data_IF_974221753765
#
_entry.id   IF_974221753765
#
_cell.length_a   1.000
_cell.length_b   1.000
_cell.length_c   1.000
_cell.angle_alpha   90.00
_cell.angle_beta   90.00
_cell.angle_gamma   90.00
#
_symmetry.space_group_name_H-M   'P 1'
#
loop_
_entity.id
_entity.type
_entity.pdbx_description
1 polymer ?
#
# COMPACT_ATOMS: atom_id res chain seq x y z
N UNK A 1 10.71 3.11 13.60
CA UNK A 1 9.51 2.79 14.48
C UNK A 1 8.90 1.46 13.72
N UNK A 2 8.86 0.52 14.74
CA UNK A 2 7.93 -0.94 14.33
C UNK A 2 6.89 -1.11 13.39
N UNK A 3 7.30 -1.09 12.05
CA UNK A 3 5.44 -1.16 11.18
C UNK A 3 4.65 -2.35 11.46
N UNK A 4 4.25 -1.72 12.57
CA UNK A 4 2.94 -2.92 13.28
C UNK A 4 2.04 -3.36 12.68
N UNK A 5 1.49 -2.96 11.22
CA UNK A 5 0.44 -3.70 10.45
C UNK A 5 0.68 -3.48 8.82
N UNK A 6 1.46 -4.52 8.04
CA UNK A 6 0.87 -3.65 7.04
C UNK A 6 0.13 -4.32 6.14
N UNK A 7 -0.56 -3.54 5.48
CA UNK A 7 -1.94 -3.92 4.47
C UNK A 7 -2.08 -3.63 2.64
N UNK A 8 -1.51 -4.92 2.17
CA UNK A 8 -1.56 -5.03 1.31
C UNK A 8 -3.10 -5.30 -0.03
N UNK A 9 -3.60 -4.13 -0.47
CA UNK A 9 -4.96 -4.07 -1.01
C UNK A 9 -4.75 -3.93 -2.41
N UNK A 10 -5.25 -5.43 -2.97
CA UNK A 10 -5.35 -5.24 -4.34
C UNK A 10 -6.48 -4.91 -5.04
N UNK A 11 -7.38 -4.59 -4.52
CA UNK A 11 -9.24 -4.52 -4.70
C UNK A 11 -9.80 -3.73 -3.57
N UNK A 12 -10.13 -2.35 -4.04
CA UNK A 12 -11.12 -1.47 -2.95
C UNK A 12 -12.56 -1.92 -3.05
N UNK A 13 -13.31 -2.78 -3.65
CA UNK A 13 -14.55 -2.35 -3.67
C UNK A 13 -15.33 -2.80 -2.33
N UNK A 14 -14.36 -3.47 -1.36
CA UNK A 14 -14.69 -3.92 0.40
C UNK A 14 -14.32 -3.85 1.71
N UNK A 15 -12.96 -3.14 0.66
CA UNK A 15 -12.15 -2.73 1.53
C UNK A 15 -12.31 -1.84 2.55
N UNK A 16 -12.52 -1.16 4.12
CA UNK A 16 -12.96 -0.36 4.61
C UNK A 16 -12.09 0.01 5.16
N UNK A 17 -11.44 1.69 5.66
CA UNK A 17 -10.36 2.18 5.72
C UNK A 17 -10.39 2.27 7.49
N UNK A 18 -11.89 1.84 7.97
CA UNK A 18 -12.50 1.76 9.39
C UNK A 18 -11.44 0.89 9.94
N UNK A 19 -10.79 -0.43 9.65
CA UNK A 19 -9.78 -1.47 9.88
C UNK A 19 -8.94 -0.88 10.14
N UNK A 20 -8.33 0.25 9.62
CA UNK A 20 -6.57 0.67 9.66
C UNK A 20 -6.42 1.23 11.12
N UNK A 21 -5.68 0.96 11.75
CA UNK A 21 -5.25 1.92 13.42
C UNK A 21 -3.95 2.77 13.08
N UNK A 22 -4.07 3.85 13.87
CA UNK A 22 -2.57 4.60 13.54
C UNK A 22 -1.44 4.30 13.63
N UNK A 23 -0.57 4.49 12.11
CA UNK A 23 0.56 4.03 12.29
C UNK A 23 0.50 2.74 11.60
N UNK A 24 -0.47 2.34 10.79
CA UNK A 24 -0.80 1.02 9.84
C UNK A 24 0.03 1.42 8.87
N UNK A 25 0.48 0.45 7.65
CA UNK A 25 1.10 1.10 6.50
C UNK A 25 0.16 0.42 5.84
N UNK A 26 -0.53 1.05 4.11
CA UNK A 26 -1.27 0.73 3.55
C UNK A 26 -0.74 0.74 1.78
N UNK A 27 -0.42 -0.50 1.45
CA UNK A 27 0.24 -0.27 0.05
C UNK A 27 -0.94 -0.73 -0.92
N UNK A 28 -1.43 0.02 -1.93
CA UNK A 28 -2.35 -0.20 -3.03
C UNK A 28 -1.29 -1.15 -3.84
N UNK A 29 -1.45 -2.54 -4.33
CA UNK A 29 -1.35 -3.52 -5.08
C UNK A 29 -2.09 -3.69 -6.21
N UNK A 30 -2.03 -4.10 -7.81
CA UNK A 30 -2.65 -4.79 -8.31
C UNK A 30 -3.90 -3.41 -8.99
N UNK A 31 -5.29 -4.15 -8.80
CA UNK A 31 -6.35 -2.68 -9.05
C UNK A 31 -6.42 -1.88 -7.96
N UNK A 32 -5.61 -1.91 -7.22
CA UNK A 32 -5.68 -1.11 -5.78
C UNK A 32 -5.45 0.33 -6.44
N UNK A 33 -4.45 0.41 -7.25
CA UNK A 33 -3.67 1.33 -7.74
C UNK A 33 -4.69 2.41 -8.24
N UNK A 34 -5.81 2.40 -8.94
CA UNK A 34 -6.52 2.70 -9.70
C UNK A 34 -6.97 3.94 -8.80
N UNK A 35 -6.75 3.68 -7.31
CA UNK A 35 -7.24 4.88 -6.38
C UNK A 35 -5.82 5.62 -5.62
N UNK A 36 -6.11 6.75 -5.48
CA UNK A 36 -5.19 7.76 -4.79
C UNK A 36 -4.98 7.86 -3.81
N UNK A 37 -3.91 7.49 -3.45
CA UNK A 37 -3.34 7.29 -1.93
C UNK A 37 -3.47 8.62 -0.92
N UNK A 38 -4.76 8.89 -0.45
CA UNK A 38 -4.89 10.74 -0.55
C UNK A 38 -4.68 10.92 1.34
N UNK A 39 -4.25 9.81 2.17
CA UNK A 39 -3.94 10.06 3.65
C UNK A 39 -2.33 9.19 3.97
N UNK A 40 -1.71 10.06 4.58
CA UNK A 40 -0.58 9.35 5.51
C UNK A 40 -0.40 7.67 5.71
N UNK A 41 0.70 7.52 5.78
CA UNK A 41 0.76 5.98 5.64
C UNK A 41 0.35 5.10 4.40
N UNK A 42 -0.41 5.51 3.30
CA UNK A 42 -0.37 5.17 2.09
C UNK A 42 0.17 5.41 1.14
N UNK A 43 0.51 4.11 0.47
CA UNK A 43 1.46 4.18 -1.02
C UNK A 43 0.86 3.29 -2.30
N UNK A 44 1.54 3.07 -3.38
CA UNK A 44 1.04 2.31 -4.18
C UNK A 44 2.68 1.65 -5.00
N UNK A 45 1.89 0.57 -5.10
CA UNK A 45 3.13 -0.23 -6.15
C UNK A 45 3.24 0.76 -6.96
N UNK A 46 4.61 1.10 -7.41
CA UNK A 46 5.64 1.74 -8.50
C UNK A 46 4.85 0.74 -9.94
N UNK A 47 5.05 -0.31 -9.49
CA UNK A 47 5.15 -1.42 -10.82
C UNK A 47 3.75 -1.35 -11.46
N UNK A 48 2.55 -1.83 -10.66
CA UNK A 48 1.77 -1.88 -10.89
C UNK A 48 0.67 -0.66 -11.09
N UNK A 49 1.40 0.25 -10.73
CA UNK A 49 0.74 2.09 -11.35
C UNK A 49 1.22 2.18 -12.52
N UNK A 50 2.40 1.83 -12.88
CA UNK A 50 3.12 2.28 -14.33
C UNK A 50 2.43 1.35 -15.30
N UNK A 51 1.89 -0.29 -14.76
CA UNK A 51 1.62 -1.17 -15.55
C UNK A 51 0.10 -0.64 -16.29
N UNK A 52 -0.76 0.14 -15.12
CA UNK A 52 -2.05 0.62 -15.86
C UNK A 52 -2.20 2.07 -16.23
N UNK A 53 -0.75 2.44 -16.51
CA UNK A 53 -0.45 3.61 -17.54
C UNK A 53 -1.05 4.77 -16.17
N UNK A 54 -0.92 4.87 -14.84
CA UNK A 54 -0.40 6.20 -13.71
C UNK A 54 0.43 6.81 -13.28
N UNK A 55 0.11 7.81 -13.49
CA UNK A 55 1.54 8.63 -12.42
C UNK A 55 1.25 9.00 -11.12
N UNK A 56 2.12 8.59 -10.63
CA UNK A 56 1.84 9.45 -9.05
C UNK A 56 2.99 9.92 -8.34
N UNK A 57 3.24 10.89 -7.31
CA UNK A 57 4.78 11.50 -6.74
C UNK A 57 5.54 10.29 -6.19
N UNK A 58 6.77 10.39 -6.11
CA UNK A 58 7.43 9.74 -5.92
C UNK A 58 7.61 9.14 -4.26
N UNK A 59 6.82 10.37 -3.47
CA UNK A 59 6.95 9.98 -2.19
C UNK A 59 5.73 8.92 -1.75
N UNK A 60 4.99 8.71 -2.56
CA UNK A 60 3.82 7.79 -2.43
C UNK A 60 3.76 6.92 -2.91
N UNK A 61 5.19 6.54 -3.90
CA UNK A 61 5.51 5.29 -4.78
C UNK A 61 6.18 4.64 -3.68
N UNK A 62 6.26 3.20 -4.13
CA UNK A 62 6.78 2.00 -3.50
C UNK A 62 7.12 1.05 -4.56
N UNK A 63 8.61 -0.01 -4.65
CA UNK A 63 8.77 -0.51 -5.68
C UNK A 63 8.29 -1.95 -4.80
N UNK A 64 8.52 -2.81 -5.69
CA UNK A 64 8.20 -4.23 -5.25
C UNK A 64 9.08 -4.54 -4.12
N UNK A 65 10.32 -3.84 -4.38
CA UNK A 65 11.71 -4.01 -3.73
C UNK A 65 11.27 -3.74 -2.08
N UNK A 66 11.02 -2.14 -2.32
CA UNK A 66 10.46 -1.73 -1.10
C UNK A 66 9.11 -2.61 0.05
N UNK A 67 8.54 -2.61 -1.03
CA UNK A 67 7.40 -3.82 -0.14
C UNK A 67 7.65 -5.37 0.52
N UNK A 68 8.98 -5.49 -0.10
CA UNK A 68 9.52 -7.02 0.42
C UNK A 68 10.01 -6.43 1.88
N UNK A 69 11.16 -5.50 1.44
CA UNK A 69 11.40 -5.03 2.82
C UNK A 69 10.14 -4.51 3.89
N UNK A 70 9.10 -3.66 3.70
CA UNK A 70 7.80 -3.53 4.69
C UNK A 70 7.25 -4.46 4.85
N UNK A 71 7.50 -5.57 3.95
CA UNK A 71 7.07 -7.53 4.89
C UNK A 71 8.02 -7.82 5.46
N UNK A 72 8.87 -7.78 5.30
CA UNK A 72 10.01 -8.10 6.78
C UNK A 72 10.20 -7.49 7.61
N UNK A 73 9.74 -6.05 8.02
CA UNK A 73 9.73 -5.33 9.01
C UNK A 73 8.50 -5.71 10.00
N UNK A 74 7.34 -5.79 9.05
CA UNK A 74 6.20 -5.77 9.69
C UNK A 74 5.77 -6.72 10.56
N UNK A 75 5.21 -6.25 11.90
CA UNK A 75 4.87 -7.81 12.93
C UNK A 75 3.69 -8.40 12.10
N UNK A 76 2.78 -7.34 11.31
CA UNK A 76 1.73 -8.85 10.58
C UNK A 76 1.29 -8.05 9.34
N UNK A 77 1.01 -8.86 8.56
CA UNK A 77 0.24 -8.61 7.14
C UNK A 77 -1.10 -8.84 6.45
N UNK A 78 -1.65 -7.92 6.31
CA UNK A 78 -2.96 -8.15 6.06
C UNK A 78 -2.96 -8.44 4.47
N UNK A 79 -3.85 -9.40 3.59
CA UNK A 79 -3.93 -8.95 2.52
C UNK A 79 -5.27 -8.70 2.05
N UNK A 80 -5.75 -8.03 1.40
CA UNK A 80 -7.33 -7.84 1.06
C UNK A 80 -7.53 -7.63 -0.74
#
# INVERSE_FOLDING_TARGET
MAVKTLWLVRKLGDFSSGYLKEGDIVILIQDGVLRYPSREGWFVCKEDAEARGLSFKEDVMKSYEDIVKLIEEAEKVVVW
#
